data_IF_490134142538
#
_entry.id   IF_490134142538
#
_cell.length_a   1.000
_cell.length_b   1.000
_cell.length_c   1.000
_cell.angle_alpha   90.00
_cell.angle_beta   90.00
_cell.angle_gamma   90.00
#
_symmetry.space_group_name_H-M   'P 1'
#
loop_
_entity.id
_entity.type
_entity.pdbx_description
1 polymer ?
#
# COMPACT_ATOMS: atom_id res chain seq x y z
N UNK A 1 22.72 -22.52 40.70
CA UNK A 1 21.57 -21.31 40.51
C UNK A 1 20.26 -21.58 39.29
N UNK A 2 19.15 -21.52 40.09
CA UNK A 2 17.71 -22.06 39.69
C UNK A 2 17.78 -21.40 38.31
N UNK A 3 17.28 -21.58 37.53
CA UNK A 3 16.71 -21.49 36.47
C UNK A 3 15.35 -20.59 35.97
N UNK A 4 15.85 -18.97 35.79
CA UNK A 4 15.15 -17.93 35.43
C UNK A 4 13.74 -18.22 35.20
N UNK A 5 13.49 -19.70 34.42
CA UNK A 5 12.32 -20.10 33.44
C UNK A 5 11.47 -20.78 34.44
N UNK A 6 11.94 -21.36 35.89
CA UNK A 6 11.32 -22.65 36.19
C UNK A 6 9.98 -21.66 37.43
N UNK A 7 8.90 -22.61 36.78
CA UNK A 7 7.52 -22.15 36.95
C UNK A 7 7.31 -21.23 35.84
N UNK A 8 7.71 -20.50 34.76
CA UNK A 8 6.65 -19.61 34.00
C UNK A 8 6.12 -20.58 33.10
N UNK A 9 4.47 -20.07 33.14
CA UNK A 9 3.66 -21.08 32.25
C UNK A 9 3.59 -21.37 31.12
N UNK A 10 3.65 -22.16 30.51
CA UNK A 10 3.69 -22.74 29.14
C UNK A 10 2.63 -22.90 28.47
N UNK A 11 2.72 -23.14 27.19
CA UNK A 11 1.42 -23.34 26.47
C UNK A 11 1.62 -25.12 25.94
N UNK A 12 0.79 -25.87 25.40
CA UNK A 12 1.10 -27.36 25.02
C UNK A 12 1.83 -27.47 24.03
N UNK A 13 2.68 -26.09 23.20
CA UNK A 13 3.62 -26.78 22.91
C UNK A 13 5.42 -26.39 23.22
N UNK A 14 5.27 -25.48 24.88
CA UNK A 14 6.49 -25.88 25.73
C UNK A 14 6.80 -24.21 25.29
N UNK A 15 6.29 -23.18 24.66
CA UNK A 15 6.41 -21.74 24.94
C UNK A 15 5.53 -21.15 25.95
N UNK A 16 6.52 -19.84 26.50
CA UNK A 16 6.53 -18.77 27.18
C UNK A 16 4.57 -18.73 26.83
N UNK A 17 3.84 -18.36 27.68
CA UNK A 17 2.31 -18.24 27.66
C UNK A 17 2.60 -16.30 27.51
N UNK A 18 2.69 -15.82 26.24
CA UNK A 18 3.04 -14.55 26.17
C UNK A 18 1.59 -13.48 26.87
N UNK A 19 1.62 -12.40 27.35
CA UNK A 19 0.38 -11.30 27.97
C UNK A 19 -0.48 -11.41 26.84
N UNK A 20 -1.51 -11.52 26.31
CA UNK A 20 -2.23 -11.15 25.48
C UNK A 20 -2.51 -10.12 24.72
N UNK A 21 -1.92 -10.10 23.52
CA UNK A 21 -1.23 -8.54 23.03
C UNK A 21 -2.87 -7.84 22.46
N UNK A 22 -4.14 -8.60 22.49
CA UNK A 22 -5.72 -7.87 22.38
C UNK A 22 -6.05 -7.79 23.98
N UNK A 23 -5.63 -7.72 24.79
CA UNK A 23 -5.94 -7.41 26.51
C UNK A 23 -5.19 -6.02 26.30
N UNK A 24 -3.89 -5.16 25.91
CA UNK A 24 -3.13 -4.31 26.07
C UNK A 24 -4.04 -3.08 25.76
N UNK A 25 -4.30 -2.63 26.82
CA UNK A 25 -5.03 -1.25 26.74
C UNK A 25 -4.19 -0.19 26.35
N UNK A 26 -5.08 0.74 25.07
CA UNK A 26 -3.97 1.64 24.37
C UNK A 26 -3.92 2.70 25.29
N UNK A 27 -2.59 3.16 25.73
CA UNK A 27 -1.95 4.71 26.77
C UNK A 27 -2.55 5.46 26.29
N UNK A 28 -2.86 6.84 27.14
CA UNK A 28 -3.65 7.81 26.80
C UNK A 28 -2.83 8.83 27.15
N UNK A 29 -1.24 8.56 28.11
CA UNK A 29 -0.02 8.92 28.37
C UNK A 29 -0.76 9.92 29.70
N UNK A 30 -1.65 9.64 30.30
CA UNK A 30 -2.29 10.37 31.39
C UNK A 30 -1.46 9.27 32.66
N UNK A 31 -1.49 7.99 32.06
CA UNK A 31 -1.45 6.55 33.08
C UNK A 31 -0.12 6.97 33.95
N UNK A 32 -0.12 7.24 35.17
CA UNK A 32 1.09 7.25 36.19
C UNK A 32 1.82 5.72 36.23
N UNK A 33 3.20 6.13 35.93
CA UNK A 33 3.84 4.86 36.40
C UNK A 33 4.11 4.60 37.93
N UNK A 34 3.71 3.35 38.20
CA UNK A 34 4.05 3.12 39.86
C UNK A 34 5.52 3.14 40.44
N UNK A 35 5.82 3.73 41.51
CA UNK A 35 7.07 3.69 42.03
C UNK A 35 7.79 5.27 41.57
N UNK A 36 7.26 5.92 40.26
CA UNK A 36 8.36 6.72 39.41
C UNK A 36 7.78 8.14 39.81
N UNK A 37 7.26 8.45 41.81
CA UNK A 37 6.80 9.81 41.98
C UNK A 37 6.12 10.32 40.91
N UNK A 38 4.92 10.17 40.45
CA UNK A 38 3.72 10.55 39.35
C UNK A 38 4.22 10.81 38.48
N UNK A 39 5.71 10.67 37.58
CA UNK A 39 5.71 10.71 35.85
C UNK A 39 4.63 9.52 35.34
N UNK A 40 4.05 10.76 34.43
CA UNK A 40 3.12 9.87 33.33
C UNK A 40 3.71 8.98 32.06
N UNK A 41 3.00 8.42 31.29
CA UNK A 41 3.07 8.05 30.09
C UNK A 41 3.42 8.99 29.04
N UNK A 42 2.94 10.25 29.56
CA UNK A 42 2.90 11.43 28.54
C UNK A 42 4.32 12.20 28.88
N UNK A 43 5.16 11.92 30.08
CA UNK A 43 6.74 12.24 30.63
C UNK A 43 7.35 11.50 29.41
N UNK A 44 7.46 9.88 29.87
CA UNK A 44 8.12 9.34 29.02
C UNK A 44 8.44 9.37 27.55
N UNK A 45 7.37 9.43 26.76
CA UNK A 45 6.71 10.18 25.24
C UNK A 45 7.95 11.18 25.30
N UNK A 46 7.55 12.53 26.08
CA UNK A 46 8.02 13.86 25.77
C UNK A 46 9.77 13.27 25.73
N UNK A 47 10.14 12.93 27.22
CA UNK A 47 11.57 12.35 26.97
C UNK A 47 11.94 11.45 26.11
N UNK A 48 11.71 10.16 25.83
CA UNK A 48 12.23 9.17 24.31
C UNK A 48 11.78 10.00 22.70
N UNK A 49 10.16 11.05 22.86
CA UNK A 49 10.54 11.26 21.64
C UNK A 49 10.20 13.00 21.20
N UNK A 50 11.26 13.63 21.95
CA UNK A 50 11.71 14.95 21.81
C UNK A 50 12.01 15.60 20.64
N UNK A 51 13.05 15.09 19.86
CA UNK A 51 13.64 15.16 18.72
C UNK A 51 12.86 14.74 17.64
N UNK A 52 11.74 14.97 16.51
CA UNK A 52 11.35 14.64 15.56
C UNK A 52 12.13 14.51 14.51
N UNK A 53 13.54 14.94 14.68
CA UNK A 53 14.49 14.58 13.65
C UNK A 53 15.89 13.52 13.61
N UNK A 54 15.56 13.08 14.91
CA UNK A 54 16.19 12.06 14.89
C UNK A 54 15.68 10.86 14.14
N UNK A 55 16.66 9.74 14.06
CA UNK A 55 16.32 8.76 12.69
C UNK A 55 15.29 7.63 13.05
N UNK A 56 14.62 7.46 14.44
CA UNK A 56 14.00 6.72 15.05
C UNK A 56 12.29 7.86 14.84
N UNK A 57 12.45 8.52 15.59
CA UNK A 57 11.49 9.24 16.15
C UNK A 57 10.98 10.29 14.86
N UNK A 58 11.61 10.37 13.78
CA UNK A 58 11.14 10.79 12.17
C UNK A 58 10.56 9.51 11.50
N UNK A 59 11.27 8.18 11.46
CA UNK A 59 10.26 6.60 11.19
C UNK A 59 9.19 7.04 11.73
N UNK A 60 8.85 7.18 13.27
CA UNK A 60 7.73 7.05 14.05
C UNK A 60 6.78 8.30 13.42
N UNK A 61 7.15 9.53 13.39
CA UNK A 61 6.38 10.66 12.38
C UNK A 61 6.23 10.46 11.23
N UNK A 62 6.70 9.93 9.64
CA UNK A 62 6.48 9.51 8.89
C UNK A 62 5.53 8.36 8.78
N UNK A 63 5.14 7.48 9.81
CA UNK A 63 4.32 6.47 9.63
C UNK A 63 3.10 6.76 10.15
N UNK A 64 3.27 7.86 11.76
CA UNK A 64 2.21 8.85 12.18
C UNK A 64 1.47 9.43 10.85
N UNK A 65 2.33 10.26 10.08
CA UNK A 65 1.70 10.89 8.87
C UNK A 65 0.66 10.46 7.98
N UNK A 66 1.32 9.41 7.46
CA UNK A 66 0.49 8.08 6.72
C UNK A 66 -0.77 8.21 6.70
N UNK A 67 -0.69 6.93 8.35
CA UNK A 67 -1.49 6.82 8.87
C UNK A 67 -2.67 7.37 9.07
N UNK A 68 -2.14 8.81 9.66
CA UNK A 68 -3.47 9.83 9.11
C UNK A 68 -4.05 10.53 8.37
N UNK A 69 -3.17 10.24 7.22
CA UNK A 69 -3.65 10.75 5.54
C UNK A 69 -4.72 9.36 5.24
N UNK A 70 -4.43 8.45 6.02
CA UNK A 70 -5.31 6.73 5.70
C UNK A 70 -6.71 6.88 6.71
N UNK A 71 -6.92 7.70 7.83
CA UNK A 71 -7.47 7.51 9.18
C UNK A 71 -7.53 6.41 9.67
N UNK A 72 -6.39 5.69 10.16
CA UNK A 72 -5.75 4.56 10.57
C UNK A 72 -5.36 5.01 12.24
N UNK A 73 -6.43 4.81 13.17
CA UNK A 73 -6.59 5.07 14.81
C UNK A 73 -5.81 3.69 15.40
N UNK A 74 -5.59 2.87 14.74
CA UNK A 74 -5.10 1.66 15.32
C UNK A 74 -4.02 2.11 16.01
N UNK A 75 -3.48 0.75 17.16
CA UNK A 75 -1.65 1.27 17.42
C UNK A 75 -0.57 0.77 16.67
N UNK A 76 0.33 1.25 16.64
CA UNK A 76 1.44 0.64 15.71
C UNK A 76 1.76 -0.82 16.53
N UNK A 77 2.02 -1.73 15.74
CA UNK A 77 2.84 -2.89 15.69
C UNK A 77 4.25 -3.04 15.48
N UNK A 78 5.15 -3.08 16.68
CA UNK A 78 6.54 -2.82 16.41
C UNK A 78 6.82 -3.88 15.85
N UNK A 79 6.53 -5.23 14.99
CA UNK A 79 6.80 -6.40 15.16
C UNK A 79 6.21 -6.99 13.76
N UNK A 80 5.39 -6.47 13.55
CA UNK A 80 4.84 -6.51 11.65
C UNK A 80 5.75 -6.59 10.97
N UNK A 81 5.24 -7.18 9.46
CA UNK A 81 6.09 -7.90 8.60
C UNK A 81 5.55 -6.27 7.84
N UNK A 82 4.93 -5.22 7.84
CA UNK A 82 4.71 -3.99 7.33
C UNK A 82 4.50 -3.10 8.48
N UNK A 83 4.30 -1.73 8.25
CA UNK A 83 4.34 -0.87 9.05
C UNK A 83 2.80 -0.28 9.68
N UNK A 84 1.77 -0.17 8.28
CA UNK A 84 0.30 0.04 8.41
C UNK A 84 -0.16 -1.32 8.09
N UNK A 85 -1.65 -1.47 8.20
CA UNK A 85 -2.57 -1.88 7.64
C UNK A 85 -3.81 -1.25 7.71
N UNK A 86 -4.14 -0.64 6.25
CA UNK A 86 -4.88 0.13 6.06
C UNK A 86 -6.45 -0.93 5.19
N UNK A 87 -7.56 -0.73 5.82
CA UNK A 87 -9.34 -1.07 4.99
C UNK A 87 -9.45 0.27 4.36
N UNK A 88 -9.57 0.38 3.12
CA UNK A 88 -10.22 1.59 2.06
C UNK A 88 -11.98 0.72 1.99
N UNK A 89 -11.84 -0.61 2.71
CA UNK A 89 -13.43 -1.25 2.41
C UNK A 89 -14.01 -2.31 3.63
N UNK A 90 -14.45 -2.98 3.61
CA UNK A 90 -15.04 -4.01 4.68
C UNK A 90 -14.32 -5.57 3.89
N UNK A 91 -13.86 -5.56 2.69
CA UNK A 91 -13.65 -6.47 2.01
C UNK A 91 -11.94 -6.45 2.19
N UNK A 92 -11.41 -5.63 1.89
CA UNK A 92 -9.99 -5.51 1.02
C UNK A 92 -9.02 -4.97 2.33
N UNK A 93 -7.52 -5.15 2.62
CA UNK A 93 -6.65 -4.69 3.22
C UNK A 93 -5.28 -4.47 2.41
N UNK A 94 -4.88 -3.34 2.64
CA UNK A 94 -3.30 -2.77 2.50
C UNK A 94 -2.76 -3.24 3.45
N UNK A 95 -1.28 -3.58 3.03
CA UNK A 95 0.07 -3.38 3.34
C UNK A 95 0.79 -2.50 3.13
N UNK A 96 1.21 -1.71 4.32
CA UNK A 96 2.04 -0.64 3.74
C UNK A 96 3.30 -0.30 4.45
N UNK A 97 4.23 -0.06 3.83
CA UNK A 97 5.50 0.16 4.42
C UNK A 97 5.79 1.48 4.01
N UNK A 98 6.21 2.05 5.46
CA UNK A 98 7.07 3.40 5.14
C UNK A 98 8.27 3.65 5.57
N UNK A 99 9.26 4.73 4.74
CA UNK A 99 10.39 5.10 5.05
C UNK A 99 10.60 6.57 4.80
N UNK A 100 11.23 6.59 5.79
CA UNK A 100 11.27 8.09 5.95
C UNK A 100 13.53 8.74 5.49
N UNK A 101 13.62 9.79 5.24
CA UNK A 101 14.78 10.40 4.80
C UNK A 101 14.50 11.53 4.76
N UNK A 102 16.26 12.38 5.24
CA UNK A 102 15.56 13.77 5.03
C UNK A 102 17.41 14.19 4.60
N UNK A 103 17.35 15.35 4.34
CA UNK A 103 18.46 16.19 4.13
C UNK A 103 19.16 16.66 5.05
N UNK A 104 18.68 17.28 6.00
CA UNK A 104 18.84 17.29 7.18
C UNK A 104 18.83 16.27 8.10
N UNK A 105 19.91 16.23 9.34
CA UNK A 105 20.21 15.51 10.20
C UNK A 105 20.44 16.07 11.47
N UNK A 106 20.17 15.12 12.25
CA UNK A 106 20.20 15.42 13.78
C UNK A 106 21.59 15.63 14.00
N UNK A 107 22.79 14.71 13.72
CA UNK A 107 24.35 15.32 13.93
C UNK A 107 24.93 16.36 12.60
N UNK A 108 26.11 16.46 13.52
CA UNK A 108 26.88 17.55 12.81
C UNK A 108 27.16 17.12 11.38
N UNK A 109 26.78 17.70 10.27
CA UNK A 109 27.05 17.40 8.57
C UNK A 109 27.65 18.61 8.07
N UNK A 110 29.08 17.76 7.52
CA UNK A 110 29.67 18.58 6.07
C UNK A 110 29.13 19.19 4.94
N UNK A 111 28.05 18.40 4.50
CA UNK A 111 27.12 18.92 3.35
C UNK A 111 25.62 18.18 3.97
N UNK A 112 24.83 18.32 3.14
CA UNK A 112 23.22 17.61 3.17
C UNK A 112 23.96 16.53 2.94
N UNK A 113 22.71 15.40 3.43
CA UNK A 113 22.55 14.43 3.18
C UNK A 113 21.86 13.72 1.75
N UNK A 114 22.13 12.55 1.18
CA UNK A 114 21.40 12.00 -0.17
C UNK A 114 20.71 11.52 -0.11
N UNK A 115 19.39 12.14 0.33
CA UNK A 115 18.34 11.05 0.88
C UNK A 115 18.22 9.41 0.02
N UNK A 116 18.30 7.99 0.93
CA UNK A 116 17.93 6.53 0.78
C UNK A 116 16.91 6.20 1.85
N UNK A 117 16.09 5.12 0.56
CA UNK A 117 15.23 4.65 1.60
C UNK A 117 15.68 3.18 1.22
N UNK A 118 16.24 2.27 2.73
CA UNK A 118 16.61 1.33 2.83
C UNK A 118 15.49 0.41 3.40
N UNK A 119 15.77 -0.88 3.31
CA UNK A 119 15.08 -1.81 4.63
C UNK A 119 14.14 -2.32 3.51
N UNK A 120 13.63 -2.20 2.50
CA UNK A 120 12.88 -2.49 1.74
C UNK A 120 12.33 -4.15 1.40
N UNK A 121 13.19 -4.60 2.54
CA UNK A 121 13.22 -6.00 2.42
C UNK A 121 13.15 -6.59 3.51
N UNK A 122 12.49 -7.66 4.29
CA UNK A 122 12.46 -8.35 5.02
C UNK A 122 12.09 -9.48 5.25
N UNK A 123 12.90 -10.27 6.25
CA UNK A 123 12.31 -11.38 6.49
C UNK A 123 11.02 -11.33 8.08
N UNK A 124 10.35 -12.76 7.48
CA UNK A 124 9.08 -12.65 8.08
C UNK A 124 9.37 -13.73 9.54
N UNK A 125 8.61 -13.33 10.67
CA UNK A 125 8.79 -14.40 11.32
C UNK A 125 7.12 -15.21 12.12
N UNK A 126 7.36 -16.47 11.51
CA UNK A 126 6.47 -17.26 11.62
C UNK A 126 6.31 -17.76 13.28
N UNK A 127 5.23 -17.34 13.63
CA UNK A 127 4.72 -17.48 14.65
C UNK A 127 4.66 -18.98 15.71
N UNK A 128 4.24 -19.71 14.63
CA UNK A 128 4.10 -21.34 15.25
C UNK A 128 5.43 -21.87 15.01
N UNK A 129 6.44 -21.99 14.28
CA UNK A 129 7.73 -22.21 14.38
C UNK A 129 8.51 -21.53 15.05
N UNK A 130 8.31 -20.54 15.50
CA UNK A 130 9.36 -19.32 15.73
C UNK A 130 10.56 -18.82 14.57
N UNK A 131 10.60 -19.46 13.35
CA UNK A 131 11.35 -19.13 12.70
C UNK A 131 11.17 -18.28 11.88
N UNK A 132 12.34 -17.55 11.52
CA UNK A 132 12.27 -16.72 10.28
C UNK A 132 12.86 -17.33 9.02
N UNK A 133 11.95 -16.34 7.71
CA UNK A 133 11.52 -16.92 6.44
C UNK A 133 12.83 -17.01 6.02
N UNK A 134 13.69 -17.99 5.14
CA UNK A 134 14.81 -18.04 4.64
C UNK A 134 15.43 -17.54 3.90
N UNK A 135 14.21 -16.64 3.58
CA UNK A 135 14.82 -15.28 2.67
C UNK A 135 13.96 -14.07 2.98
N UNK A 136 14.64 -12.75 2.50
CA UNK A 136 13.76 -11.55 2.79
C UNK A 136 13.19 -11.32 1.17
N UNK A 137 12.00 -10.86 1.64
CA UNK A 137 11.72 -10.38 0.13
C UNK A 137 10.27 -9.04 1.32
N UNK A 138 9.59 -8.31 0.07
CA UNK A 138 9.09 -7.09 0.22
C UNK A 138 7.88 -7.51 0.86
N UNK A 139 7.40 -7.23 1.91
CA UNK A 139 6.59 -7.92 2.35
C UNK A 139 4.89 -6.82 2.91
N UNK A 140 4.96 -5.42 2.13
CA UNK A 140 3.80 -4.69 1.82
C UNK A 140 3.41 -4.58 0.27
N UNK A 141 2.18 -4.22 0.36
CA UNK A 141 1.49 -4.31 -1.19
C UNK A 141 1.97 -2.61 -1.82
N UNK A 142 2.03 -1.88 -0.72
CA UNK A 142 2.14 -0.77 -1.27
C UNK A 142 3.86 -0.34 -0.30
N UNK A 143 4.53 0.59 -1.10
CA UNK A 143 5.64 1.64 -0.11
C UNK A 143 5.47 3.22 -0.25
N UNK A 144 5.77 3.68 0.97
CA UNK A 144 5.83 5.31 1.01
C UNK A 144 6.84 5.55 1.26
N UNK A 145 7.95 6.51 0.72
CA UNK A 145 8.62 6.95 0.95
C UNK A 145 8.66 8.56 1.39
N UNK A 146 8.81 8.95 2.24
CA UNK A 146 8.64 10.08 3.26
C UNK A 146 10.20 10.70 3.26
N UNK A 147 9.84 11.74 2.75
CA UNK A 147 11.33 12.79 2.18
C UNK A 147 11.35 14.19 3.13
N UNK A 148 11.57 14.96 4.47
CA UNK A 148 11.09 15.89 4.61
C UNK A 148 12.20 16.56 3.93
N UNK A 149 11.98 17.98 2.86
CA UNK A 149 12.77 18.60 2.30
C UNK A 149 13.70 19.43 2.68
N UNK A 150 13.69 19.56 3.91
CA UNK A 150 14.24 20.93 4.76
C UNK A 150 15.93 20.92 4.39
N UNK A 151 16.04 22.17 4.11
CA UNK A 151 18.05 22.02 3.86
C UNK A 151 18.36 23.52 4.47
N UNK A 152 17.65 24.30 4.83
CA UNK A 152 18.03 25.16 6.25
C UNK A 152 17.88 25.12 7.50
N UNK A 153 18.67 24.78 8.19
CA UNK A 153 18.37 24.40 9.41
C UNK A 153 17.92 25.59 10.39
N UNK A 154 17.61 26.93 10.01
CA UNK A 154 17.38 28.15 10.85
C UNK A 154 15.79 28.06 10.62
N UNK A 155 15.45 27.52 9.39
CA UNK A 155 14.20 27.63 9.18
C UNK A 155 12.92 25.74 9.38
N UNK A 156 14.00 24.85 9.87
CA UNK A 156 13.87 23.90 10.03
C UNK A 156 12.39 23.26 11.49
N UNK A 157 11.43 23.28 10.77
CA UNK A 157 9.93 22.92 11.92
C UNK A 157 9.97 21.11 11.33
N UNK A 158 9.84 20.47 12.59
CA UNK A 158 9.53 19.03 12.03
C UNK A 158 7.94 18.80 12.44
N UNK A 159 7.05 19.96 12.45
CA UNK A 159 5.60 20.12 12.61
C UNK A 159 4.93 20.89 11.36
N UNK A 160 6.01 21.29 10.79
CA UNK A 160 5.16 21.62 9.17
C UNK A 160 5.00 20.99 8.24
N UNK A 161 3.82 20.50 7.90
CA UNK A 161 3.13 19.18 7.04
C UNK A 161 4.20 19.71 5.57
N UNK A 162 4.29 20.75 5.21
CA UNK A 162 4.68 21.01 3.49
C UNK A 162 6.37 20.98 3.26
N UNK A 163 6.93 20.78 4.43
CA UNK A 163 8.21 20.44 4.65
C UNK A 163 8.51 18.75 4.06
N UNK A 164 7.15 17.89 4.09
CA UNK A 164 7.05 16.50 3.86
C UNK A 164 6.52 16.57 2.59
N UNK A 165 7.23 15.52 1.41
CA UNK A 165 6.98 14.74 0.51
C UNK A 165 7.05 13.61 0.55
N UNK A 166 6.23 12.63 -0.17
CA UNK A 166 5.43 11.52 -0.52
C UNK A 166 5.68 11.23 -1.78
N UNK A 167 6.49 9.62 -1.81
CA UNK A 167 6.49 9.50 -2.95
C UNK A 167 6.05 7.93 -2.81
N UNK A 168 5.43 7.16 -3.79
CA UNK A 168 4.23 6.12 -3.53
C UNK A 168 4.37 5.04 -4.52
N UNK A 169 4.73 3.91 -3.86
CA UNK A 169 5.73 3.17 -5.09
C UNK A 169 4.65 1.19 -4.82
N UNK A 170 4.40 0.81 -5.50
CA UNK A 170 3.69 -0.45 -5.50
C UNK A 170 4.01 -1.10 -5.50
N UNK A 171 4.43 -2.20 -4.89
CA UNK A 171 5.66 -3.31 -4.37
C UNK A 171 6.28 -4.38 -6.19
N UNK A 172 4.86 -4.11 -6.67
CA UNK A 172 5.62 -5.43 -8.39
C UNK A 172 6.86 -3.88 -9.11
N UNK A 173 6.37 -2.60 -8.58
CA UNK A 173 7.73 -2.04 -9.27
C UNK A 173 9.51 -2.36 -8.75
N UNK A 174 8.80 -2.36 -7.36
CA UNK A 174 10.54 -2.51 -6.97
C UNK A 174 11.16 -4.25 -6.88
N UNK A 175 10.07 -5.01 -6.94
CA UNK A 175 10.04 -6.49 -7.29
C UNK A 175 10.88 -6.72 -8.44
N UNK A 176 10.73 -5.72 -9.74
CA UNK A 176 11.57 -5.65 -10.94
C UNK A 176 13.11 -5.98 -10.19
N UNK A 177 13.60 -5.56 -9.88
CA UNK A 177 14.91 -4.90 -9.79
C UNK A 177 15.36 -5.74 -8.35
N UNK A 178 14.82 -6.20 -7.23
CA UNK A 178 15.30 -6.52 -6.03
C UNK A 178 16.10 -5.65 -5.06
N UNK A 179 15.93 -4.46 -5.32
CA UNK A 179 16.86 -3.69 -4.64
C UNK A 179 16.36 -3.70 -3.37
N UNK A 180 17.19 -3.91 -2.19
CA UNK A 180 17.11 -3.63 -0.91
C UNK A 180 17.05 -2.16 -0.25
N UNK A 181 17.03 -1.27 -1.42
CA UNK A 181 17.41 0.23 -0.84
C UNK A 181 17.01 1.05 -2.16
N UNK A 182 16.61 2.13 -2.39
CA UNK A 182 16.14 3.33 -3.35
C UNK A 182 16.72 4.56 -3.20
N UNK A 183 16.65 5.24 -3.92
CA UNK A 183 17.13 6.61 -4.10
C UNK A 183 16.53 7.88 -4.76
N UNK A 184 16.59 9.08 -4.49
CA UNK A 184 15.63 10.42 -5.60
C UNK A 184 16.23 9.98 -7.22
N UNK A 185 16.87 9.25 -7.41
CA UNK A 185 17.33 9.21 -8.83
C UNK A 185 16.32 7.78 -9.29
N UNK A 186 16.76 6.79 -8.41
CA UNK A 186 15.57 5.85 -8.93
C UNK A 186 13.95 5.86 -8.95
N UNK A 187 13.28 7.11 -8.25
CA UNK A 187 12.53 7.71 -7.97
C UNK A 187 11.64 8.14 -9.55
N UNK A 188 12.64 9.19 -9.47
CA UNK A 188 12.57 10.12 -11.02
C UNK A 188 13.11 9.21 -12.40
N UNK A 189 13.68 8.59 -12.37
CA UNK A 189 14.01 7.18 -13.40
C UNK A 189 12.83 6.69 -13.59
N UNK A 190 11.78 6.14 -12.70
CA UNK A 190 10.69 5.32 -12.17
C UNK A 190 9.80 6.38 -12.68
N UNK A 191 9.62 7.40 -13.03
CA UNK A 191 8.74 8.95 -12.97
C UNK A 191 7.74 9.17 -11.95
N UNK A 192 8.27 8.42 -10.75
CA UNK A 192 7.83 8.83 -9.47
C UNK A 192 7.76 10.17 -9.23
N UNK A 193 6.27 10.65 -9.23
CA UNK A 193 6.44 12.00 -8.29
C UNK A 193 6.18 12.50 -7.40
N UNK A 194 6.47 13.01 -6.51
CA UNK A 194 6.07 13.87 -5.01
C UNK A 194 4.78 14.09 -4.92
N UNK A 195 3.93 13.45 -3.82
CA UNK A 195 2.51 13.94 -3.60
C UNK A 195 2.83 14.73 -2.61
N UNK A 196 1.66 15.65 -2.38
CA UNK A 196 1.39 16.46 -0.92
C UNK A 196 0.25 15.56 0.14
N UNK A 197 1.01 15.75 1.32
CA UNK A 197 -0.25 15.10 2.31
C UNK A 197 -1.85 14.79 2.04
N UNK A 198 -2.13 15.95 1.80
CA UNK A 198 -3.91 16.15 1.45
C UNK A 198 -3.72 15.01 0.50
N UNK A 199 -3.16 14.60 -0.80
CA UNK A 199 -3.05 13.83 -1.93
C UNK A 199 -2.79 12.02 -1.46
N UNK A 200 -2.29 12.11 -0.65
CA UNK A 200 -1.44 10.97 -0.21
C UNK A 200 -2.29 9.68 -0.30
N UNK A 201 -3.35 9.97 0.52
CA UNK A 201 -4.40 8.33 0.55
C UNK A 201 -5.04 8.86 -1.00
N UNK A 202 -5.04 9.02 -1.86
CA UNK A 202 -5.68 8.98 -3.20
C UNK A 202 -4.70 8.09 -3.43
N UNK A 203 -3.30 8.55 -3.67
CA UNK A 203 -1.94 8.22 -4.38
C UNK A 203 -1.89 6.72 -3.93
N UNK A 204 -2.33 6.67 -2.66
CA UNK A 204 -1.53 5.04 -1.90
C UNK A 204 -3.00 4.08 -2.28
N UNK A 205 -3.53 4.42 -2.93
CA UNK A 205 -5.06 3.98 -3.69
C UNK A 205 -5.06 3.32 -4.82
N UNK A 206 -3.75 4.56 -5.86
CA UNK A 206 -3.36 4.33 -6.86
C UNK A 206 -2.56 3.58 -7.26
N UNK A 207 -1.85 3.48 -5.82
CA UNK A 207 -0.84 2.38 -6.00
C UNK A 207 -1.08 1.26 -5.69
N UNK A 208 -1.92 0.94 -4.51
CA UNK A 208 -2.41 -0.03 -4.28
C UNK A 208 -3.09 -1.25 -5.70
N UNK A 209 -3.96 -0.15 -6.46
CA UNK A 209 -4.41 -1.08 -7.18
C UNK A 209 -4.08 -1.21 -8.85
N UNK A 210 -3.05 -0.50 -8.47
CA UNK A 210 -1.95 -1.00 -9.79
C UNK A 210 -1.12 -2.03 -9.37
N UNK A 211 -0.96 -2.49 -7.71
CA UNK A 211 -0.21 -3.71 -7.41
C UNK A 211 -1.29 -4.72 -7.71
N UNK A 212 -2.24 -4.81 -7.40
CA UNK A 212 -3.36 -5.66 -7.61
C UNK A 212 -3.83 -5.81 -8.73
N UNK A 213 -4.00 -5.24 -9.56
CA UNK A 213 -3.69 -5.21 -11.40
C UNK A 213 -2.50 -5.79 -11.73
N UNK A 214 -1.71 -6.00 -11.51
CA UNK A 214 -0.09 -6.14 -12.24
C UNK A 214 -0.57 -7.74 -11.16
N UNK A 215 -0.45 -7.98 -10.43
CA UNK A 215 -0.28 -9.37 -9.30
C UNK A 215 -1.52 -10.24 -9.67
N UNK A 216 -2.60 -9.48 -9.90
CA UNK A 216 -3.75 -10.67 -10.53
C UNK A 216 -3.52 -11.26 -11.79
N UNK A 217 -3.38 -12.20 -11.89
CA UNK A 217 -3.68 -12.98 -13.09
C UNK A 217 -5.31 -12.61 -13.31
N UNK A 218 -5.52 -12.73 -14.92
CA UNK A 218 -7.51 -12.42 -14.44
C UNK A 218 -7.87 -14.38 -14.83
N UNK A 219 -8.29 -13.99 -13.51
CA UNK A 219 -9.00 -15.29 -13.26
C UNK A 219 -9.72 -16.33 -14.54
N UNK A 220 -8.68 -17.24 -15.87
CA UNK A 220 -9.57 -17.69 -16.54
C UNK A 220 -10.27 -18.68 -15.56
N UNK A 221 -11.71 -18.54 -15.47
CA UNK A 221 -12.47 -19.48 -14.59
C UNK A 221 -12.33 -20.89 -15.70
N UNK A 222 -12.28 -21.91 -14.72
CA UNK A 222 -11.69 -22.96 -15.52
C UNK A 222 -13.44 -23.53 -16.48
N UNK A 223 -14.45 -22.72 -16.29
CA UNK A 223 -15.26 -22.64 -17.07
C UNK A 223 -15.13 -22.54 -18.68
N UNK A 224 -13.87 -21.16 -18.71
CA UNK A 224 -13.48 -20.69 -19.72
C UNK A 224 -12.64 -21.41 -20.66
N UNK A 225 -11.83 -22.29 -20.09
CA UNK A 225 -11.05 -23.48 -20.59
C UNK A 225 -11.87 -24.70 -21.02
N UNK A 226 -12.99 -24.93 -20.27
CA UNK A 226 -13.70 -26.21 -20.26
C UNK A 226 -14.60 -26.00 -21.49
N UNK A 227 -14.56 -24.29 -21.96
CA UNK A 227 -15.82 -24.17 -23.58
C UNK A 227 -14.83 -24.34 -24.59
N UNK A 228 -13.46 -24.18 -24.29
CA UNK A 228 -12.55 -24.32 -25.15
C UNK A 228 -12.24 -25.90 -25.84
N UNK A 229 -12.01 -26.92 -25.21
CA UNK A 229 -11.96 -27.71 -25.33
C UNK A 229 -13.36 -28.77 -25.36
N UNK A 230 -14.59 -28.44 -25.68
CA UNK A 230 -15.83 -28.91 -25.92
C UNK A 230 -16.81 -28.67 -26.91
N UNK A 231 -16.05 -27.48 -27.80
CA UNK A 231 -16.64 -26.82 -28.59
C UNK A 231 -16.92 -27.30 -30.23
N UNK A 232 -16.94 -28.66 -30.66
CA UNK A 232 -17.68 -29.01 -32.10
C UNK A 232 -18.72 -28.97 -32.28
N UNK A 233 -19.13 -28.01 -32.65
CA UNK A 233 -20.71 -27.67 -33.51
C UNK A 233 -20.89 -27.18 -34.51
N UNK A 234 -21.09 -27.89 -35.24
CA UNK A 234 -21.84 -27.64 -36.60
C UNK A 234 -23.10 -27.13 -36.77
N UNK A 235 -23.07 -25.84 -36.47
CA UNK A 235 -24.51 -25.19 -37.07
C UNK A 235 -23.95 -23.64 -37.73
N UNK A 236 -24.65 -24.04 -39.42
CA UNK A 236 -24.71 -22.88 -40.42
C UNK A 236 -25.43 -21.79 -39.81
N UNK A 237 -24.81 -20.45 -39.24
CA UNK A 237 -25.42 -19.37 -39.20
C UNK A 237 -26.14 -18.73 -40.46
N UNK A 238 -26.95 -18.32 -40.94
CA UNK A 238 -27.52 -17.64 -41.75
C UNK A 238 -27.41 -16.38 -40.94
N UNK A 239 -26.61 -15.17 -41.70
CA UNK A 239 -26.89 -13.86 -41.31
C UNK A 239 -28.42 -13.44 -41.83
N UNK A 240 -29.02 -12.81 -40.72
CA UNK A 240 -30.27 -11.73 -41.19
C UNK A 240 -29.58 -10.61 -40.83
N UNK A 241 -29.85 -9.72 -42.03
CA UNK A 241 -29.30 -8.14 -41.59
C UNK A 241 -30.63 -7.26 -40.52
N UNK A 242 -29.68 -6.51 -39.64
CA UNK A 242 -29.86 -5.64 -38.56
C UNK A 242 -29.89 -4.33 -39.30
N UNK A 243 -31.54 -4.22 -39.48
CA UNK A 243 -31.61 -2.37 -39.82
C UNK A 243 -30.75 -1.67 -38.82
N UNK A 244 -30.77 -0.33 -39.37
CA UNK A 244 -30.40 0.42 -39.62
C UNK A 244 -31.46 1.68 -39.16
N UNK A 245 -30.95 2.03 -37.30
CA UNK A 245 -31.62 3.17 -37.04
C UNK A 245 -30.81 3.64 -36.01
N UNK A 246 -31.30 5.01 -35.98
CA UNK A 246 -30.46 5.86 -34.60
C UNK A 246 -30.91 5.97 -33.00
N UNK A 247 -30.09 5.37 -32.28
CA UNK A 247 -30.58 5.44 -30.88
C UNK A 247 -29.91 6.42 -30.22
N UNK A 248 -30.56 7.50 -28.99
CA UNK A 248 -30.43 8.60 -29.30
C UNK A 248 -28.78 8.65 -28.09
N UNK A 249 -28.43 9.77 -27.94
CA UNK A 249 -27.20 10.26 -26.32
C UNK A 249 -28.29 9.72 -25.35
N UNK A 250 -26.40 9.07 -24.49
CA UNK A 250 -26.90 9.32 -23.01
C UNK A 250 -27.53 10.41 -22.36
N UNK A 251 -28.14 10.01 -21.67
CA UNK A 251 -29.00 11.91 -20.83
C UNK A 251 -28.10 12.42 -19.76
N UNK A 252 -27.32 11.00 -19.44
CA UNK A 252 -26.91 11.83 -18.17
C UNK A 252 -24.87 12.17 -18.36
N UNK A 253 -24.41 12.01 -19.68
CA UNK A 253 -23.33 12.34 -19.32
C UNK A 253 -22.93 13.53 -21.24
N UNK A 254 -24.12 13.19 -21.83
CA UNK A 254 -24.24 13.72 -23.20
C UNK A 254 -23.24 13.18 -24.63
N UNK A 255 -22.56 11.90 -23.58
CA UNK A 255 -21.47 11.39 -24.74
C UNK A 255 -22.43 10.38 -25.87
N UNK A 256 -21.81 11.03 -27.56
CA UNK A 256 -21.96 10.09 -28.29
C UNK A 256 -21.22 9.24 -29.16
N UNK A 257 -20.77 8.61 -27.97
CA UNK A 257 -20.11 7.30 -28.30
C UNK A 257 -20.53 6.00 -28.34
N UNK A 258 -21.50 5.40 -29.20
CA UNK A 258 -21.60 4.32 -29.36
C UNK A 258 -20.40 3.36 -29.33
N UNK A 259 -20.58 2.39 -28.70
CA UNK A 259 -20.06 1.33 -28.74
C UNK A 259 -20.96 0.30 -29.48
N UNK A 260 -20.00 -0.08 -30.73
CA UNK A 260 -20.68 -1.28 -31.76
C UNK A 260 -20.13 -2.61 -30.89
N UNK A 261 -21.49 -3.12 -31.11
CA UNK A 261 -21.36 -4.95 -30.26
C UNK A 261 -20.11 -5.72 -30.86
N UNK A 262 -19.85 -5.17 -32.15
CA UNK A 262 -18.63 -5.80 -32.73
C UNK A 262 -17.36 -5.82 -32.01
N UNK A 263 -17.16 -4.83 -31.50
CA UNK A 263 -15.67 -4.90 -30.68
C UNK A 263 -15.46 -5.61 -29.86
N UNK A 264 -16.12 -6.14 -29.61
CA UNK A 264 -15.39 -7.80 -28.38
C UNK A 264 -14.90 -9.21 -29.22
N UNK A 265 -14.78 -8.85 -30.60
CA UNK A 265 -14.13 -10.04 -31.35
C UNK A 265 -12.22 -9.34 -31.48
N UNK A 266 -11.30 -9.54 -30.86
CA UNK A 266 -9.82 -10.16 -31.69
C UNK A 266 -9.01 -8.96 -31.44
N UNK A 267 -8.30 -8.70 -30.72
CA UNK A 267 -7.15 -7.44 -30.68
C UNK A 267 -6.05 -8.69 -30.85
N UNK A 268 -5.54 -9.55 -32.43
CA UNK A 268 -4.50 -9.52 -32.48
C UNK A 268 -3.80 -8.27 -33.24
N UNK A 269 -3.08 -7.58 -32.93
CA UNK A 269 -2.14 -6.62 -33.68
C UNK A 269 -1.13 -7.28 -34.12
N UNK A 270 -1.09 -7.64 -35.06
CA UNK A 270 0.52 -7.79 -35.80
C UNK A 270 0.66 -6.34 -36.77
N UNK A 271 1.89 -5.20 -35.90
CA UNK A 271 2.25 -4.38 -36.42
C UNK A 271 1.76 -2.95 -35.56
N UNK A 272 2.61 -2.47 -35.12
CA UNK A 272 2.44 -1.03 -34.25
C UNK A 272 2.08 0.24 -34.36
N UNK A 273 1.20 0.49 -33.17
CA UNK A 273 1.07 1.92 -33.20
C UNK A 273 0.14 2.17 -31.65
N UNK A 274 0.17 2.91 -30.87
CA UNK A 274 -0.12 3.41 -29.81
C UNK A 274 -1.61 3.51 -29.55
N UNK A 275 -2.18 3.17 -28.88
CA UNK A 275 -3.63 3.80 -28.51
C UNK A 275 -3.78 3.90 -26.94
N UNK A 276 -3.42 5.00 -26.66
CA UNK A 276 -3.68 5.63 -25.11
C UNK A 276 -5.25 5.79 -25.37
N UNK A 277 -6.29 4.67 -24.13
CA UNK A 277 -7.53 5.09 -23.96
C UNK A 277 -7.94 5.56 -22.52
N UNK A 278 -8.39 6.48 -22.11
CA UNK A 278 -8.54 7.28 -20.65
C UNK A 278 -9.84 6.10 -20.14
N UNK A 279 -9.83 5.60 -19.89
CA UNK A 279 -11.06 4.47 -18.81
C UNK A 279 -11.93 5.11 -17.79
N UNK A 280 -12.59 6.08 -18.00
CA UNK A 280 -13.38 6.74 -16.72
C UNK A 280 -14.10 5.58 -15.50
N UNK A 281 -14.34 5.44 -14.97
CA UNK A 281 -14.86 4.72 -13.49
C UNK A 281 -16.33 4.69 -13.76
N UNK A 282 -17.39 5.33 -14.58
CA UNK A 282 -18.48 5.95 -13.90
C UNK A 282 -19.31 4.67 -15.14
N UNK A 283 -18.90 4.08 -16.68
CA UNK A 283 -19.76 3.52 -17.25
C UNK A 283 -19.86 1.96 -17.30
N UNK A 284 -18.95 1.29 -15.79
CA UNK A 284 -19.11 -0.03 -15.52
C UNK A 284 -20.62 -0.35 -15.30
N UNK A 285 -21.52 0.44 -14.44
CA UNK A 285 -22.55 0.27 -13.63
C UNK A 285 -23.97 -0.09 -14.93
N UNK A 286 -23.89 0.62 -16.16
CA UNK A 286 -24.40 0.31 -17.16
C UNK A 286 -24.47 -1.21 -17.76
N UNK A 287 -23.21 -1.52 -17.73
CA UNK A 287 -22.93 -3.07 -18.80
C UNK A 287 -23.47 -4.03 -18.18
N UNK A 288 -23.11 -3.91 -16.69
CA UNK A 288 -23.80 -4.66 -15.50
C UNK A 288 -25.34 -4.86 -15.93
N UNK A 289 -25.64 -3.63 -15.79
CA UNK A 289 -27.60 -3.94 -15.75
C UNK A 289 -27.80 -4.32 -17.26
N UNK A 290 -27.17 -3.99 -18.18
CA UNK A 290 -27.49 -4.59 -19.67
C UNK A 290 -27.20 -6.49 -19.82
N UNK A 291 -26.51 -6.33 -19.41
CA UNK A 291 -26.44 -7.67 -19.00
C UNK A 291 -27.38 -8.81 -18.28
N UNK A 292 -27.59 -8.74 -17.43
CA UNK A 292 -28.62 -9.10 -16.39
C UNK A 292 -30.21 -8.37 -16.87
N UNK A 293 -30.51 -7.62 -17.63
CA UNK A 293 -31.38 -7.32 -18.57
C UNK A 293 -31.64 -8.45 -19.72
N UNK A 294 -30.94 -8.97 -20.13
CA UNK A 294 -31.03 -10.34 -21.27
C UNK A 294 -30.57 -11.66 -20.82
N UNK A 295 -30.68 -11.50 -19.47
CA UNK A 295 -30.98 -13.49 -19.07
C UNK A 295 -32.81 -13.38 -19.06
#
# INVERSE_FOLDING_TARGET
>A
MVDPSDGIPRDSAGWIIRPDPTTRRRLTGDEAFAGVGGATVSDFWRFAMQDLQMNNTRGYLAEFLVGRALGIESNRVEWDPFDLLWHPNATDSVRIEVKSSAYLQTWKQRQLSKPKFSGLKGKVLDEDSGEYSPRADYNADVYVMCLNVQKNPETFDPLDINLWKFFVVPRHRLAVNGFASIDLRWLERESVSPVEFRSLRDEIGRAWHSEWTATRRPAISAEKIAIRENAEFDVPIEFSQVDDRPSAPCTSCGSDTIYDAADLHVIRSTHGSSLKGHFDIYCSKHLADWIEARR
#
